data_IF_766273172087
#
_entry.id   IF_766273172087
#
_cell.length_a   1.000
_cell.length_b   1.000
_cell.length_c   1.000
_cell.angle_alpha   90.00
_cell.angle_beta   90.00
_cell.angle_gamma   90.00
#
_symmetry.space_group_name_H-M   'P 1'
#
loop_
_entity.id
_entity.type
_entity.pdbx_description
1 polymer ?
#
# COMPACT_ATOMS: atom_id res chain seq x y z
N UNK A 1 50.70 7.60 -1.21
CA UNK A 1 49.12 8.37 -0.80
C UNK A 1 48.60 8.70 -2.06
N UNK A 2 47.09 7.51 -2.46
CA UNK A 2 46.80 7.60 -3.51
C UNK A 2 45.53 6.44 -3.33
N UNK A 3 44.50 7.06 -2.12
CA UNK A 3 43.82 6.12 -1.88
C UNK A 3 42.41 6.62 -1.64
N UNK A 4 42.18 7.60 -2.60
CA UNK A 4 40.70 8.19 -2.42
C UNK A 4 40.42 9.33 -3.49
N UNK A 5 40.61 8.45 -4.73
CA UNK A 5 39.47 9.14 -5.69
C UNK A 5 38.89 8.23 -6.53
N UNK A 6 37.66 7.92 -5.93
CA UNK A 6 36.57 7.02 -6.11
C UNK A 6 35.82 8.02 -7.42
N UNK A 7 36.09 7.58 -8.56
CA UNK A 7 35.74 8.35 -9.97
C UNK A 7 34.43 8.41 -10.33
N UNK A 8 33.36 8.97 -9.40
CA UNK A 8 32.26 9.39 -9.84
C UNK A 8 31.52 9.44 -11.20
N UNK A 9 32.73 9.70 -12.29
CA UNK A 9 32.19 9.73 -13.49
C UNK A 9 32.39 8.49 -14.06
N UNK A 10 32.43 7.34 -13.86
CA UNK A 10 32.04 5.85 -14.33
C UNK A 10 30.21 5.52 -13.88
N UNK A 11 29.92 6.26 -15.10
CA UNK A 11 28.80 5.46 -15.64
C UNK A 11 28.23 4.02 -15.19
N UNK A 12 27.29 4.13 -14.07
CA UNK A 12 27.15 2.68 -13.87
C UNK A 12 26.73 1.47 -15.10
N UNK A 13 27.21 0.42 -15.22
CA UNK A 13 26.52 -0.69 -15.96
C UNK A 13 25.50 -0.51 -16.39
N UNK A 14 25.46 -0.16 -17.47
CA UNK A 14 24.16 0.40 -18.27
C UNK A 14 22.94 -0.59 -18.42
N UNK A 15 21.91 -0.50 -17.81
CA UNK A 15 20.89 -1.83 -17.94
C UNK A 15 20.56 -1.98 -19.88
N UNK A 16 21.16 -3.18 -20.23
CA UNK A 16 21.09 -3.33 -21.87
C UNK A 16 19.87 -2.72 -22.18
N UNK A 17 19.67 -1.53 -23.25
CA UNK A 17 18.25 -1.23 -23.24
C UNK A 17 17.32 -2.69 -23.75
N UNK A 18 17.60 -3.59 -24.33
CA UNK A 18 17.07 -4.70 -24.65
C UNK A 18 16.92 -5.80 -23.61
N UNK A 19 16.80 -5.99 -22.21
CA UNK A 19 16.65 -6.75 -21.25
C UNK A 19 15.30 -6.59 -21.02
N UNK A 20 14.55 -8.04 -21.19
CA UNK A 20 12.97 -7.96 -21.07
C UNK A 20 12.45 -7.56 -19.91
N UNK A 21 11.34 -6.25 -20.01
CA UNK A 21 10.83 -6.24 -18.92
C UNK A 21 10.88 -6.61 -17.31
N UNK A 22 11.68 -6.48 -16.26
CA UNK A 22 11.67 -7.65 -15.25
C UNK A 22 10.10 -7.87 -14.83
N UNK A 23 9.48 -8.94 -14.37
CA UNK A 23 7.99 -9.37 -14.26
C UNK A 23 8.16 -9.86 -12.92
N UNK A 24 7.00 -9.67 -12.12
CA UNK A 24 6.52 -10.28 -10.92
C UNK A 24 7.96 -10.01 -10.03
N UNK A 25 8.05 -11.27 -9.22
CA UNK A 25 8.88 -10.92 -7.92
C UNK A 25 10.49 -10.25 -8.46
N UNK A 26 10.91 -10.67 -9.89
CA UNK A 26 12.06 -10.09 -9.76
C UNK A 26 11.74 -8.31 -9.87
N UNK A 27 11.04 -7.87 -10.38
CA UNK A 27 10.70 -6.52 -9.94
C UNK A 27 10.44 -6.18 -8.70
N UNK A 28 9.64 -6.94 -8.03
CA UNK A 28 9.56 -6.50 -6.87
C UNK A 28 10.80 -6.38 -5.88
N UNK A 29 11.47 -6.85 -5.90
CA UNK A 29 13.03 -7.07 -5.22
C UNK A 29 13.85 -6.10 -5.91
N UNK A 30 13.52 -6.10 -7.04
CA UNK A 30 14.51 -4.94 -8.00
C UNK A 30 14.22 -3.47 -7.83
N UNK A 31 13.20 -3.07 -7.55
CA UNK A 31 12.58 -1.80 -6.93
C UNK A 31 12.37 -1.70 -5.72
N UNK A 32 12.53 -2.76 -4.86
CA UNK A 32 12.49 -2.52 -3.03
C UNK A 32 14.12 -2.55 -2.61
N UNK A 33 15.07 -3.37 -3.70
CA UNK A 33 16.26 -2.95 -3.24
C UNK A 33 16.82 -1.55 -3.49
N UNK A 34 16.27 -1.26 -4.53
CA UNK A 34 16.41 0.55 -5.29
C UNK A 34 15.67 1.77 -3.99
N UNK A 35 15.16 1.45 -4.06
CA UNK A 35 13.88 2.15 -3.16
C UNK A 35 14.27 2.36 -1.54
N UNK A 36 14.82 1.56 -1.14
CA UNK A 36 15.09 0.68 0.23
C UNK A 36 15.42 2.04 1.26
N UNK A 37 16.54 2.53 1.30
CA UNK A 37 16.82 3.68 1.63
C UNK A 37 15.75 4.98 1.24
N UNK A 38 14.74 5.22 0.29
CA UNK A 38 13.89 5.85 0.21
C UNK A 38 12.37 5.86 1.11
N UNK A 39 12.26 4.31 1.17
CA UNK A 39 11.57 3.30 1.89
C UNK A 39 11.79 3.95 3.47
N UNK A 40 12.84 3.81 4.43
CA UNK A 40 13.13 4.18 5.53
C UNK A 40 12.54 5.61 6.19
N UNK A 41 12.97 6.46 4.83
CA UNK A 41 12.73 8.34 4.81
C UNK A 41 11.74 8.36 4.66
N UNK A 42 10.78 7.56 3.70
CA UNK A 42 9.43 7.88 3.98
C UNK A 42 8.71 7.18 4.96
N UNK A 43 8.88 6.95 6.20
CA UNK A 43 8.58 5.86 6.74
C UNK A 43 8.71 7.16 8.50
N UNK A 44 9.79 7.76 8.01
CA UNK A 44 10.04 8.78 9.33
C UNK A 44 8.96 9.77 8.74
N UNK A 45 9.31 10.16 7.18
CA UNK A 45 7.94 11.39 7.14
C UNK A 45 6.36 11.13 7.38
N UNK A 46 5.98 9.85 7.05
CA UNK A 46 5.16 9.02 8.06
C UNK A 46 4.79 9.15 9.30
N UNK A 47 5.33 9.15 10.04
CA UNK A 47 5.17 8.61 11.48
C UNK A 47 5.02 10.29 12.15
N UNK A 48 6.38 11.36 11.55
CA UNK A 48 6.06 12.51 11.70
C UNK A 48 4.55 13.05 11.82
N UNK A 49 4.49 12.87 10.43
CA UNK A 49 2.59 13.22 10.15
C UNK A 49 1.80 12.98 10.77
N UNK A 50 1.70 11.36 11.49
CA UNK A 50 0.94 10.71 12.06
C UNK A 50 1.08 11.68 13.66
N UNK A 51 1.52 12.33 14.09
CA UNK A 51 1.70 12.79 15.65
C UNK A 51 0.38 13.12 15.50
N UNK A 52 -0.43 14.01 15.26
CA UNK A 52 -1.63 14.12 15.48
C UNK A 52 -2.64 13.20 14.47
N UNK A 53 -3.40 12.64 15.73
CA UNK A 53 -3.93 11.24 15.46
C UNK A 53 -5.03 11.41 14.29
N UNK A 54 -5.81 12.63 14.11
CA UNK A 54 -6.30 13.32 12.77
C UNK A 54 -6.05 12.86 11.44
N UNK A 55 -4.52 13.18 11.42
CA UNK A 55 -3.57 12.70 9.88
C UNK A 55 -3.30 11.48 9.75
N UNK A 56 -3.92 10.50 10.33
CA UNK A 56 -3.17 9.11 10.24
C UNK A 56 -3.46 9.10 8.72
N UNK A 57 -5.17 9.34 8.37
CA UNK A 57 -5.77 8.78 7.02
C UNK A 57 -5.17 9.28 5.88
N UNK A 58 -4.75 11.19 6.00
CA UNK A 58 -4.29 11.67 5.17
C UNK A 58 -2.41 11.03 5.13
N UNK A 59 -1.94 11.24 6.23
CA UNK A 59 -0.53 10.22 6.16
C UNK A 59 -0.99 8.89 5.12
N UNK A 60 -1.32 7.72 5.26
CA UNK A 60 -1.36 6.88 4.98
C UNK A 60 -1.73 7.43 2.95
N UNK A 61 -2.56 8.22 3.15
CA UNK A 61 -2.88 8.54 1.46
C UNK A 61 -1.31 9.08 0.65
N UNK A 62 -0.96 10.03 1.72
CA UNK A 62 0.71 10.40 1.10
C UNK A 62 1.28 9.48 0.83
N UNK A 63 1.75 8.37 1.93
CA UNK A 63 2.79 7.43 1.77
C UNK A 63 2.37 6.28 0.24
N UNK A 64 1.11 6.20 0.39
CA UNK A 64 0.15 5.39 -0.73
C UNK A 64 1.19 6.04 -1.96
N UNK A 65 0.69 7.25 -1.78
CA UNK A 65 1.42 7.97 -3.52
C UNK A 65 2.73 8.04 -3.98
N UNK A 66 3.59 8.02 -2.70
CA UNK A 66 4.78 7.95 -2.90
C UNK A 66 5.34 6.73 -2.98
N UNK A 67 4.45 5.49 -3.00
CA UNK A 67 5.04 4.10 -2.83
C UNK A 67 4.35 3.35 -4.32
N UNK A 68 3.33 3.86 -5.09
CA UNK A 68 2.64 4.01 -6.01
C UNK A 68 4.09 4.33 -6.88
N UNK A 69 4.04 5.53 -7.03
CA UNK A 69 5.29 6.37 -7.84
C UNK A 69 6.49 5.51 -7.62
N UNK A 70 7.20 5.55 -6.42
CA UNK A 70 7.99 3.50 -6.34
C UNK A 70 7.77 3.02 -7.42
N UNK A 71 6.46 2.08 -7.45
CA UNK A 71 6.07 1.02 -8.13
C UNK A 71 6.09 1.47 -9.31
N UNK A 72 5.76 2.76 -10.09
CA UNK A 72 6.23 2.77 -11.64
C UNK A 72 7.11 3.21 -11.89
N UNK A 73 7.98 3.52 -11.22
CA UNK A 73 9.68 3.85 -11.70
C UNK A 73 9.40 5.10 -11.64
N UNK A 74 8.77 6.17 -11.31
CA UNK A 74 8.49 7.62 -11.43
C UNK A 74 9.66 8.29 -10.75
N UNK A 75 10.61 9.07 -11.47
CA UNK A 75 10.91 10.20 -10.68
C UNK A 75 10.57 10.76 -9.44
N UNK A 76 10.98 10.66 -8.41
CA UNK A 76 9.67 11.48 -7.28
C UNK A 76 11.10 12.35 -5.79
N UNK A 77 10.52 13.18 -6.06
CA UNK A 77 10.99 14.13 -4.54
C UNK A 77 10.15 13.36 -3.55
N UNK A 78 11.25 12.47 -2.55
CA UNK A 78 10.06 12.13 -1.28
C UNK A 78 9.12 13.36 -0.56
N UNK A 79 10.03 14.20 -0.56
CA UNK A 79 9.55 15.25 0.65
C UNK A 79 8.35 16.32 0.44
N UNK A 80 8.68 16.70 -1.22
CA UNK A 80 7.51 17.63 -2.08
C UNK A 80 6.26 16.84 -2.27
N UNK A 81 6.41 14.97 -2.80
CA UNK A 81 5.36 14.46 -3.12
C UNK A 81 4.52 14.07 -2.28
N UNK A 82 5.37 13.83 -0.89
CA UNK A 82 4.85 13.39 -0.16
C UNK A 82 3.55 14.29 0.46
N UNK A 83 4.31 15.67 0.51
CA UNK A 83 3.55 16.83 1.17
C UNK A 83 2.60 17.26 -0.01
N UNK A 84 2.40 17.43 -1.47
CA UNK A 84 1.91 17.38 -2.16
C UNK A 84 0.83 16.40 -2.10
N UNK A 85 0.86 15.08 -1.76
CA UNK A 85 -0.07 14.40 -2.32
C UNK A 85 -1.04 14.85 -0.64
N UNK A 86 0.04 14.18 0.50
CA UNK A 86 -0.99 14.81 1.98
C UNK A 86 -1.94 15.83 1.30
N UNK A 87 -1.56 17.07 1.25
CA UNK A 87 -2.84 17.82 0.81
C UNK A 87 -4.03 17.62 -0.55
N UNK A 88 -3.38 17.44 -1.83
CA UNK A 88 -4.17 17.52 -2.80
C UNK A 88 -5.43 16.30 -2.25
N UNK A 89 -4.67 14.96 -1.41
CA UNK A 89 -6.05 13.80 -1.34
C UNK A 89 -6.33 13.77 0.19
N UNK A 90 -6.02 15.13 1.20
CA UNK A 90 -6.43 15.48 2.55
C UNK A 90 -7.87 14.46 2.71
N UNK A 91 -8.91 15.61 2.02
CA UNK A 91 -10.26 15.40 2.27
C UNK A 91 -11.04 13.60 2.12
N UNK A 92 -10.08 12.53 0.79
CA UNK A 92 -10.83 11.03 1.16
C UNK A 92 -9.97 10.54 1.55
N UNK A 93 -8.96 10.38 1.64
CA UNK A 93 -8.07 10.35 2.77
C UNK A 93 -8.48 10.08 4.39
N UNK A 94 -8.79 11.36 4.71
CA UNK A 94 -9.30 11.12 6.28
C UNK A 94 -10.72 10.99 6.14
N UNK A 95 -11.85 10.80 5.30
CA UNK A 95 -13.15 10.08 5.33
C UNK A 95 -12.97 8.71 5.18
N UNK A 96 -11.44 8.25 4.43
CA UNK A 96 -11.45 6.93 4.32
C UNK A 96 -10.79 6.30 5.85
N UNK A 97 -10.23 6.74 5.97
CA UNK A 97 -9.31 6.69 7.60
C UNK A 97 -11.04 6.42 8.73
N UNK A 98 -11.71 7.83 8.93
CA UNK A 98 -12.89 7.72 9.78
C UNK A 98 -13.78 6.68 9.45
N UNK A 99 -14.07 6.40 7.94
CA UNK A 99 -15.14 4.90 8.23
C UNK A 99 -14.26 4.02 8.28
N UNK A 100 -12.75 3.23 8.43
CA UNK A 100 -12.02 2.16 8.55
C UNK A 100 -11.97 2.18 10.42
N UNK A 101 -11.80 3.53 11.10
CA UNK A 101 -11.56 3.42 12.47
C UNK A 101 -12.93 2.82 12.92
N UNK A 102 -14.34 3.59 12.39
CA UNK A 102 -15.68 3.14 12.67
C UNK A 102 -15.98 1.63 12.51
N UNK A 103 -15.37 1.02 11.34
CA UNK A 103 -15.82 -0.52 11.07
C UNK A 103 -14.94 -1.32 12.18
N UNK A 104 -14.03 -0.80 11.78
CA UNK A 104 -13.05 -1.82 13.21
C UNK A 104 -13.64 -1.59 14.46
N UNK A 105 -13.74 -0.46 15.60
CA UNK A 105 -14.40 -0.26 16.76
C UNK A 105 -16.01 -0.90 16.45
N UNK A 106 -16.87 -0.85 15.48
CA UNK A 106 -18.01 -1.70 15.09
C UNK A 106 -17.55 -3.23 15.62
N UNK A 107 -16.85 -4.14 14.64
CA UNK A 107 -16.38 -4.83 14.93
C UNK A 107 -15.61 -5.82 16.17
N UNK A 108 -14.58 -4.84 16.67
CA UNK A 108 -14.27 -4.95 18.20
C UNK A 108 -15.32 -5.15 19.02
N UNK A 109 -16.02 -4.40 18.90
CA UNK A 109 -17.57 -4.31 20.10
C UNK A 109 -18.55 -5.57 19.80
N UNK A 110 -18.71 -5.87 18.44
CA UNK A 110 -19.13 -7.72 18.46
C UNK A 110 -18.67 -8.66 19.06
N UNK A 111 -16.70 -8.70 18.42
CA UNK A 111 -16.22 -9.60 19.48
C UNK A 111 -16.11 -9.37 20.64
N UNK A 112 -16.04 -8.03 21.36
CA UNK A 112 -16.32 -8.21 23.38
C UNK A 112 -17.71 -8.55 23.36
N UNK A 113 -18.71 -8.50 22.90
CA UNK A 113 -20.04 -8.64 23.22
C UNK A 113 -19.88 -10.33 23.54
N UNK A 114 -19.68 -10.70 22.06
CA UNK A 114 -20.55 -12.05 22.24
C UNK A 114 -19.05 -13.29 22.80
N UNK A 115 -17.98 -12.39 23.39
CA UNK A 115 -17.10 -13.17 23.90
C UNK A 115 -17.50 -13.79 25.24
N UNK A 116 -19.00 -12.81 25.98
CA UNK A 116 -19.71 -13.35 26.96
C UNK A 116 -20.75 -14.60 26.81
N UNK A 117 -20.69 -14.81 25.73
CA UNK A 117 -22.18 -16.34 25.32
C UNK A 117 -21.10 -17.58 25.15
N UNK A 118 -21.52 -18.50 25.30
CA UNK A 118 -21.14 -19.55 25.74
C UNK A 118 -21.58 -20.50 24.39
N UNK A 119 -20.52 -21.48 24.25
CA UNK A 119 -21.36 -22.61 23.09
C UNK A 119 -20.78 -22.67 21.61
N UNK A 120 -22.09 -22.80 20.84
CA UNK A 120 -21.77 -22.75 19.42
C UNK A 120 -22.66 -21.43 18.50
N UNK A 121 -23.18 -19.99 19.83
CA UNK A 121 -23.45 -19.11 19.06
C UNK A 121 -22.20 -18.17 19.28
N UNK A 122 -21.22 -18.50 19.83
CA UNK A 122 -19.86 -17.77 20.48
C UNK A 122 -18.96 -17.96 18.47
N UNK A 123 -18.97 -19.62 18.71
CA UNK A 123 -17.90 -19.94 17.73
C UNK A 123 -18.55 -19.52 16.43
N UNK A 124 -19.52 -19.53 15.92
CA UNK A 124 -20.47 -18.74 14.53
C UNK A 124 -20.14 -17.22 14.64
N UNK A 125 -20.48 -16.36 15.94
CA UNK A 125 -20.55 -15.28 15.57
C UNK A 125 -18.81 -14.75 14.93
N UNK A 126 -17.93 -15.59 16.21
CA UNK A 126 -16.47 -14.71 15.83
C UNK A 126 -16.12 -15.61 14.24
N UNK A 127 -16.28 -16.46 13.89
CA UNK A 127 -16.07 -17.14 12.58
C UNK A 127 -17.00 -16.06 11.54
N UNK A 128 -17.85 -15.83 11.70
CA UNK A 128 -18.76 -14.30 11.02
C UNK A 128 -17.94 -13.14 10.59
N UNK A 129 -17.18 -12.70 11.89
CA UNK A 129 -16.74 -11.59 12.18
C UNK A 129 -15.00 -11.51 11.29
N UNK A 130 -14.89 -12.89 11.71
CA UNK A 130 -13.23 -13.29 10.69
C UNK A 130 -13.59 -12.74 9.65
N UNK A 131 -14.33 -13.35 8.97
CA UNK A 131 -14.76 -13.29 7.57
C UNK A 131 -14.82 -11.82 7.16
N UNK A 132 -15.04 -11.08 8.18
CA UNK A 132 -15.65 -9.78 7.49
C UNK A 132 -14.20 -8.93 7.47
N UNK A 133 -13.80 -9.54 8.96
CA UNK A 133 -12.33 -8.62 8.84
C UNK A 133 -11.23 -8.97 7.89
N UNK A 134 -11.31 -10.40 7.22
CA UNK A 134 -10.73 -10.28 5.90
C UNK A 134 -11.03 -9.97 4.46
N UNK A 135 -12.55 -9.94 4.65
CA UNK A 135 -13.01 -8.78 3.64
C UNK A 135 -12.46 -7.54 3.52
N UNK A 136 -12.76 -6.69 4.76
CA UNK A 136 -12.27 -5.30 4.38
C UNK A 136 -10.89 -5.73 4.30
N UNK A 137 -10.09 -6.39 4.86
CA UNK A 137 -9.14 -6.17 4.82
C UNK A 137 -8.00 -6.38 3.29
N UNK A 138 -8.61 -6.92 2.70
CA UNK A 138 -8.24 -7.29 0.93
C UNK A 138 -8.87 -5.96 0.03
N UNK A 139 -9.90 -5.67 1.01
CA UNK A 139 -10.45 -4.45 0.51
C UNK A 139 -9.50 -2.96 0.57
N UNK A 140 -9.00 -2.87 1.70
CA UNK A 140 -7.87 -1.78 2.27
C UNK A 140 -6.90 -1.74 1.52
N UNK A 141 -6.67 -2.99 0.65
CA UNK A 141 -5.39 -2.75 0.05
C UNK A 141 -5.38 -1.71 -1.55
N UNK A 142 -6.91 -1.94 -2.26
CA UNK A 142 -6.95 -1.29 -3.19
C UNK A 142 -7.64 0.49 -3.02
N UNK A 143 -8.16 0.72 -1.87
CA UNK A 143 -8.95 1.96 -1.08
C UNK A 143 -7.86 3.28 -1.46
N UNK A 144 -6.84 2.96 -0.62
CA UNK A 144 -5.46 4.22 -0.78
C UNK A 144 -5.22 4.67 -2.17
N UNK A 145 -4.76 3.32 -3.02
CA UNK A 145 -4.35 3.29 -4.64
C UNK A 145 -5.29 4.09 -4.73
N UNK A 146 -6.15 3.93 -5.34
CA UNK A 146 -7.45 4.24 -5.88
C UNK A 146 -7.64 5.85 -6.10
N UNK A 147 -7.94 5.85 -4.53
CA UNK A 147 -7.93 7.43 -3.51
C UNK A 147 -6.84 8.30 -4.28
N UNK A 148 -5.64 8.04 -5.03
CA UNK A 148 -4.25 8.95 -5.00
C UNK A 148 -4.66 9.02 -6.89
N UNK A 149 -5.00 7.94 -6.86
CA UNK A 149 -4.59 7.76 -8.65
C UNK A 149 -5.73 7.78 -9.57
N UNK A 150 -6.74 7.65 -9.11
CA UNK A 150 -8.16 7.93 -10.28
C UNK A 150 -8.85 8.61 -9.63
N UNK A 151 -9.35 9.16 -10.25
CA UNK A 151 -10.45 10.75 -9.81
C UNK A 151 -11.87 10.18 -10.07
N UNK A 152 -12.29 9.13 -8.92
CA UNK A 152 -13.75 8.70 -8.91
C UNK A 152 -14.21 9.79 -7.15
N UNK A 153 -15.47 9.72 -7.31
CA UNK A 153 -16.44 9.90 -5.93
C UNK A 153 -15.11 8.75 -4.60
N UNK A 154 -15.43 8.99 -3.24
CA UNK A 154 -14.79 8.06 -2.48
C UNK A 154 -16.31 6.46 -2.30
N UNK A 155 -17.76 7.50 -2.46
CA UNK A 155 -18.10 5.94 -2.50
C UNK A 155 -18.07 4.40 -3.90
N UNK A 156 -17.75 5.00 -5.35
CA UNK A 156 -17.33 4.61 -6.33
C UNK A 156 -15.98 3.62 -6.10
N UNK A 157 -14.86 4.48 -5.05
CA UNK A 157 -13.56 4.08 -4.87
C UNK A 157 -13.76 2.90 -3.84
N UNK A 158 -14.88 2.94 -2.76
CA UNK A 158 -15.02 1.68 -1.26
C UNK A 158 -15.18 0.25 -2.33
N UNK A 159 -16.57 0.43 -3.07
CA UNK A 159 -17.95 -0.28 -4.16
C UNK A 159 -16.08 -0.95 -4.67
N UNK A 160 -15.59 -0.45 -5.72
CA UNK A 160 -14.42 -0.84 -7.02
C UNK A 160 -13.24 -1.75 -5.53
N UNK A 161 -13.14 -1.28 -4.88
CA UNK A 161 -12.10 -1.87 -3.78
C UNK A 161 -12.03 -2.88 -3.35
N UNK A 162 -13.71 -3.23 -3.28
CA UNK A 162 -14.49 -4.28 -2.47
C UNK A 162 -14.68 -5.28 -3.59
N UNK A 163 -15.12 -4.95 -4.57
CA UNK A 163 -14.93 -5.67 -6.28
C UNK A 163 -13.55 -6.23 -6.40
N UNK A 164 -12.89 -5.19 -6.37
CA UNK A 164 -11.11 -5.72 -6.81
C UNK A 164 -10.72 -6.75 -5.67
N UNK A 165 -10.65 -6.24 -4.82
CA UNK A 165 -10.42 -7.04 -3.58
C UNK A 165 -10.85 -8.70 -3.81
N UNK A 166 -12.29 -9.20 -4.36
CA UNK A 166 -12.56 -10.79 -4.56
C UNK A 166 -12.33 -10.50 -5.89
N UNK A 167 -12.50 -9.52 -6.92
CA UNK A 167 -12.18 -10.00 -8.45
C UNK A 167 -10.31 -10.65 -8.60
N UNK A 168 -9.84 -10.09 -7.76
CA UNK A 168 -8.43 -10.06 -7.74
C UNK A 168 -7.83 -11.20 -6.47
N UNK A 169 -8.73 -12.02 -5.67
CA UNK A 169 -8.37 -12.57 -5.14
C UNK A 169 -6.81 -13.33 -4.40
N UNK A 170 -6.62 -13.63 -5.35
CA UNK A 170 -5.56 -14.79 -5.40
C UNK A 170 -4.12 -13.94 -5.34
N UNK A 171 -4.11 -12.66 -5.85
CA UNK A 171 -3.18 -11.53 -4.74
C UNK A 171 -3.37 -10.66 -3.88
N UNK A 172 -4.94 -10.06 -3.60
CA UNK A 172 -5.28 -9.67 -3.00
C UNK A 172 -4.92 -10.72 -1.59
N UNK A 173 -5.78 -11.91 -0.99
CA UNK A 173 -5.23 -12.67 -0.17
C UNK A 173 -4.00 -12.80 0.31
N UNK A 174 -3.02 -13.12 -0.21
CA UNK A 174 -1.79 -13.83 0.15
C UNK A 174 -0.70 -12.43 0.63
N UNK A 175 -1.36 -10.77 -0.71
CA UNK A 175 -0.68 -9.95 0.21
C UNK A 175 -1.06 -9.11 1.63
N UNK A 176 -2.60 -9.28 2.16
CA UNK A 176 -3.00 -9.48 3.38
C UNK A 176 -2.57 -10.37 4.65
N UNK A 177 -2.70 -11.65 4.29
CA UNK A 177 -1.82 -12.18 4.76
C UNK A 177 -0.33 -11.64 5.50
N UNK A 178 0.77 -11.44 4.35
CA UNK A 178 1.61 -10.96 4.15
C UNK A 178 1.89 -9.45 5.16
N UNK A 179 0.81 -8.96 4.60
CA UNK A 179 1.19 -7.29 5.35
C UNK A 179 0.81 -7.37 7.24
N UNK A 180 -0.55 -8.34 7.64
CA UNK A 180 -0.59 -8.90 8.56
C UNK A 180 0.73 -9.60 9.27
N UNK A 181 1.50 -10.31 8.91
CA UNK A 181 2.70 -10.84 9.17
C UNK A 181 3.54 -9.56 9.55
N UNK A 182 3.90 -9.05 8.92
CA UNK A 182 4.88 -8.10 8.75
C UNK A 182 4.55 -7.09 9.85
N UNK A 183 3.56 -6.44 9.95
CA UNK A 183 2.54 -5.51 11.19
C UNK A 183 2.83 -6.38 12.49
N UNK A 184 2.56 -7.50 12.71
CA UNK A 184 2.53 -8.63 13.82
C UNK A 184 3.70 -9.49 14.39
N UNK A 185 4.78 -9.31 13.12
CA UNK A 185 6.08 -10.02 13.58
C UNK A 185 6.83 -9.13 13.78
N UNK A 186 6.70 -7.52 13.59
CA UNK A 186 7.58 -6.02 13.77
C UNK A 186 6.83 -5.87 15.14
N UNK A 187 5.54 -6.34 16.01
CA UNK A 187 5.60 -6.34 17.15
C UNK A 187 5.67 -7.41 18.19
N UNK A 188 6.20 -8.13 17.91
CA UNK A 188 6.59 -9.50 18.71
C UNK A 188 8.15 -9.46 18.69
N UNK A 189 9.13 -8.86 17.90
CA UNK A 189 10.69 -8.83 17.99
C UNK A 189 10.69 -7.78 18.86
N UNK A 190 10.43 -8.11 20.63
CA UNK A 190 11.11 -7.27 21.31
C UNK A 190 12.47 -7.39 21.70
N UNK A 191 13.28 -7.31 22.01
CA UNK A 191 13.31 -5.81 22.41
C UNK A 191 13.78 -4.48 20.72
N UNK A 192 13.40 -5.19 19.75
CA UNK A 192 13.68 -4.53 18.55
C UNK A 192 12.38 -3.81 17.87
N UNK A 193 11.17 -3.94 18.51
CA UNK A 193 10.20 -3.64 17.70
C UNK A 193 9.93 -2.07 17.58
N UNK A 194 10.55 -1.18 18.47
CA UNK A 194 10.71 0.25 18.40
C UNK A 194 11.25 1.00 17.27
N UNK A 195 12.55 0.35 16.92
CA UNK A 195 13.09 0.88 15.60
C UNK A 195 12.69 -0.02 14.41
N UNK A 196 12.04 -1.21 14.47
CA UNK A 196 11.58 -1.31 13.10
C UNK A 196 10.31 -0.63 12.74
N UNK A 197 9.25 -0.50 14.13
CA UNK A 197 8.19 0.17 13.48
C UNK A 197 8.60 1.53 13.38
N UNK A 198 9.19 2.26 13.32
CA UNK A 198 9.65 4.01 13.50
C UNK A 198 10.42 4.16 12.15
N UNK A 199 11.89 3.06 11.84
CA UNK A 199 12.53 3.00 10.78
C UNK A 199 11.65 2.15 8.97
N UNK A 200 10.29 1.72 9.76
CA UNK A 200 10.36 0.81 8.16
C UNK A 200 9.14 0.14 7.80
N UNK A 201 8.05 -0.02 9.15
CA UNK A 201 7.01 -1.37 8.78
C UNK A 201 6.06 -0.88 8.11
N UNK A 202 5.35 0.55 8.30
CA UNK A 202 4.12 1.36 7.90
C UNK A 202 4.63 1.55 6.03
N UNK A 203 5.58 2.31 5.59
CA UNK A 203 6.51 2.17 4.38
C UNK A 203 6.47 0.81 3.62
N UNK A 204 6.99 -0.05 4.49
CA UNK A 204 6.87 -1.59 3.46
C UNK A 204 5.76 -2.48 3.27
N UNK A 205 4.96 -1.99 4.13
CA UNK A 205 3.41 -2.26 4.15
C UNK A 205 2.95 -1.94 2.91
N UNK A 206 3.04 -0.66 2.59
CA UNK A 206 2.34 0.24 2.12
C UNK A 206 2.89 0.27 0.30
N UNK A 207 4.57 -0.18 0.55
CA UNK A 207 4.84 -0.41 -0.54
C UNK A 207 4.29 -1.75 -1.50
N UNK A 208 4.49 -2.63 -0.20
CA UNK A 208 3.83 -4.24 -1.10
C UNK A 208 2.56 -3.94 -0.99
N UNK A 209 1.47 -3.40 -0.26
CA UNK A 209 0.04 -3.30 -0.94
C UNK A 209 0.04 -2.49 -1.87
N UNK A 210 0.81 -1.52 -2.54
CA UNK A 210 0.70 -1.13 -3.71
C UNK A 210 1.27 -1.65 -5.51
N UNK A 211 2.56 -2.39 -4.93
CA UNK A 211 2.70 -3.24 -6.04
C UNK A 211 1.91 -3.89 -6.06
N UNK A 212 1.44 -4.84 -5.51
CA UNK A 212 -0.32 -5.78 -5.60
C UNK A 212 -1.16 -4.75 -6.12
N UNK A 213 -1.26 -3.83 -5.67
CA UNK A 213 -2.83 -3.12 -5.89
C UNK A 213 -2.43 -2.54 -7.47
N UNK A 214 -1.33 -2.31 -7.73
CA UNK A 214 -1.28 -1.26 -9.40
C UNK A 214 -1.98 -2.13 -10.23
N UNK A 215 -1.22 -3.50 -10.70
CA UNK A 215 -1.97 -4.17 -11.96
C UNK A 215 -3.12 -4.12 -11.59
N UNK A 216 -4.08 -4.47 -10.81
CA UNK A 216 -5.29 -4.62 -10.56
C UNK A 216 -6.03 -3.52 -11.08
N UNK A 217 -5.92 -2.16 -10.54
CA UNK A 217 -6.40 -0.87 -10.37
C UNK A 217 -6.10 -0.64 -12.49
N UNK A 218 -4.70 -0.62 -12.38
CA UNK A 218 -4.69 -0.55 -14.18
C UNK A 218 -5.80 -0.77 -15.28
N UNK A 219 -5.75 -2.77 -15.00
CA UNK A 219 -6.47 -3.54 -15.97
C UNK A 219 -7.87 -3.27 -15.82
N UNK A 220 -8.58 -2.95 -14.63
CA UNK A 220 -9.61 -2.80 -14.42
C UNK A 220 -10.54 -1.41 -14.01
N UNK A 221 -9.79 -0.34 -13.90
CA UNK A 221 -10.49 0.79 -13.72
C UNK A 221 -10.10 1.84 -14.64
N UNK A 222 -8.80 2.10 -14.79
CA UNK A 222 -7.84 2.75 -15.84
C UNK A 222 -8.63 2.00 -17.13
N UNK A 223 -8.24 1.29 -17.47
CA UNK A 223 -8.52 0.63 -18.54
C UNK A 223 -7.12 0.61 -19.41
N UNK A 224 -6.35 -0.35 -20.36
CA UNK A 224 -5.57 -0.35 -20.83
C UNK A 224 -5.66 0.65 -22.38
N UNK A 225 -5.60 2.10 -21.98
CA UNK A 225 -6.07 3.30 -22.96
C UNK A 225 -4.74 2.97 -24.14
N UNK A 226 -4.07 1.95 -24.13
CA UNK A 226 -2.63 1.87 -25.61
C UNK A 226 -3.14 0.77 -26.08
N UNK A 227 -4.35 0.15 -26.20
CA UNK A 227 -5.09 -1.25 -27.07
C UNK A 227 -5.56 -0.50 -28.46
N UNK A 228 -5.95 0.90 -28.16
CA UNK A 228 -6.75 1.48 -28.96
C UNK A 228 -6.01 2.00 -30.26
N UNK A 229 -5.05 2.45 -30.35
CA UNK A 229 -3.78 3.35 -31.13
C UNK A 229 -2.95 2.34 -31.85
N UNK A 230 -2.80 1.17 -31.36
CA UNK A 230 -1.86 0.49 -32.30
C UNK A 230 -2.65 0.19 -33.95
N UNK A 231 -3.59 -0.34 -33.77
CA UNK A 231 -4.50 -0.67 -34.35
C UNK A 231 -5.19 -0.12 -35.87
N UNK A 232 -5.23 1.39 -35.41
CA UNK A 232 -5.48 2.58 -36.51
C UNK A 232 -4.17 3.08 -37.40
N UNK A 233 -3.13 2.50 -37.31
CA UNK A 233 -2.05 2.96 -38.10
C UNK A 233 -1.43 1.71 -38.60
N UNK A 234 -2.06 0.44 -38.77
CA UNK A 234 -2.11 -0.43 -39.60
C UNK A 234 -2.89 -0.74 -40.72
N UNK A 235 -3.23 0.33 -41.15
CA UNK A 235 -4.15 0.18 -42.02
C UNK A 235 -3.99 1.68 -43.05
#
# INVERSE_FOLDING_TARGET
MKMFFLDYNKEGAGVPKDAPPKEGLVLFFDLFAREFTSLIKLNIFFILSCVPIITIGPAIGAMTAVTIRMVQDEPSDLFYDFREAFKKNWKYSFMSGILAVTFMFVLWWIMKFYMHSDGVIYNLMISFTVVIIVLLGVSCIYVYPMIVKVDLPLRTILKNAFLLGIAYIKHSFPTFLLCVAIFEGSILFIPFTLPIILLFTFSFISFISSFCAWPGIKKYIIGDANGYNSDKKAV
#
